data_IF_816387009159
#
_entry.id   IF_816387009159
#
_cell.length_a   1.000
_cell.length_b   1.000
_cell.length_c   1.000
_cell.angle_alpha   90.00
_cell.angle_beta   90.00
_cell.angle_gamma   90.00
#
_symmetry.space_group_name_H-M   'P 1'
#
loop_
_entity.id
_entity.type
_entity.pdbx_description
1 polymer ?
#
# COMPACT_ATOMS: atom_id res chain seq x y z
N UNK A 1 -7.96 12.36 3.20
CA UNK A 1 -7.94 10.83 3.29
C UNK A 1 -8.12 10.64 5.05
N UNK A 2 -9.26 9.54 4.80
CA UNK A 2 -10.15 9.83 6.40
C UNK A 2 -8.95 8.28 7.01
N UNK A 3 -9.03 8.50 8.57
CA UNK A 3 -8.61 7.98 9.60
C UNK A 3 -9.18 6.79 8.97
N UNK A 4 -9.93 6.16 9.11
CA UNK A 4 -10.95 4.56 9.03
C UNK A 4 -10.60 3.99 7.93
N UNK A 5 -9.67 4.55 7.12
CA UNK A 5 -9.19 3.78 5.92
C UNK A 5 -7.77 3.61 6.39
N UNK A 6 -7.28 4.02 7.29
CA UNK A 6 -5.45 3.41 7.71
C UNK A 6 -5.48 2.33 8.57
N UNK A 7 -4.53 1.56 8.68
CA UNK A 7 -4.22 0.20 9.52
C UNK A 7 -2.94 0.41 10.20
N UNK A 8 -3.06 0.27 11.13
CA UNK A 8 -0.79 -0.17 11.36
C UNK A 8 -0.13 -0.66 10.27
N UNK A 9 0.94 -0.55 10.31
CA UNK A 9 1.72 -0.95 9.05
C UNK A 9 1.76 0.01 7.47
N UNK A 10 0.62 0.63 7.33
CA UNK A 10 0.74 0.97 6.02
C UNK A 10 1.41 2.18 6.09
N UNK A 11 1.47 2.11 5.13
CA UNK A 11 2.56 3.21 4.14
C UNK A 11 1.61 4.39 4.19
N UNK A 12 1.94 5.88 4.49
CA UNK A 12 1.40 7.00 3.70
C UNK A 12 2.27 8.36 3.43
N UNK A 13 1.61 8.91 2.80
CA UNK A 13 2.50 10.75 2.56
C UNK A 13 2.18 11.53 3.49
N UNK A 14 3.66 12.50 3.52
CA UNK A 14 3.00 13.86 4.75
C UNK A 14 3.37 14.82 3.20
N UNK A 15 1.85 15.65 3.06
CA UNK A 15 1.88 16.21 2.49
C UNK A 15 2.49 18.13 2.33
N UNK A 16 3.04 18.56 1.35
CA UNK A 16 3.61 20.26 1.81
C UNK A 16 1.78 20.96 1.96
N UNK A 17 2.23 21.97 2.49
CA UNK A 17 1.69 22.94 3.03
C UNK A 17 0.84 23.88 1.63
N UNK A 18 0.59 23.10 0.92
CA UNK A 18 0.22 23.83 -0.88
C UNK A 18 -0.09 22.68 -1.21
N UNK A 19 -0.17 21.46 -0.52
CA UNK A 19 -0.67 20.11 -0.87
C UNK A 19 -0.13 19.23 -2.25
N UNK A 20 0.52 20.53 -2.84
CA UNK A 20 1.21 19.34 -4.12
C UNK A 20 2.11 18.39 -3.94
N UNK A 21 2.82 18.37 -2.75
CA UNK A 21 3.96 17.36 -3.06
C UNK A 21 4.21 16.65 -1.83
N UNK A 22 4.18 15.16 -2.01
CA UNK A 22 4.24 14.46 -1.04
C UNK A 22 5.66 15.09 -0.57
N UNK A 23 6.43 15.01 0.84
CA UNK A 23 7.19 15.16 1.30
C UNK A 23 8.39 14.21 2.05
N UNK A 24 7.25 13.54 2.52
CA UNK A 24 7.89 12.02 3.45
C UNK A 24 7.14 11.08 3.14
N UNK A 25 7.80 9.96 3.08
CA UNK A 25 6.78 8.65 3.38
C UNK A 25 6.84 8.04 4.66
N UNK A 26 5.84 7.57 5.26
CA UNK A 26 5.85 6.25 6.74
C UNK A 26 5.43 5.52 6.71
N UNK A 27 5.55 4.24 7.72
CA UNK A 27 4.49 3.96 8.08
C UNK A 27 3.52 4.16 9.53
N UNK A 28 2.28 3.81 9.40
CA UNK A 28 1.48 4.44 10.47
C UNK A 28 2.05 3.19 11.50
N UNK A 29 2.15 3.76 12.76
CA UNK A 29 2.35 3.03 14.07
C UNK A 29 1.31 2.99 15.04
N UNK A 30 0.48 3.45 15.86
CA UNK A 30 -0.95 4.15 16.21
C UNK A 30 -1.56 5.23 15.46
N UNK A 31 -3.02 5.09 15.57
CA UNK A 31 -3.88 6.36 14.82
C UNK A 31 -4.85 6.51 16.42
N UNK A 32 -4.98 8.08 16.36
CA UNK A 32 -6.17 8.72 17.47
C UNK A 32 -6.63 9.82 17.04
N UNK A 33 -7.37 10.17 17.57
CA UNK A 33 -8.65 11.25 16.79
C UNK A 33 -7.45 12.30 16.42
N UNK A 34 -7.85 13.33 15.23
CA UNK A 34 -6.91 14.34 14.90
C UNK A 34 -5.33 14.00 14.57
N UNK A 35 -4.54 13.00 14.82
CA UNK A 35 -3.30 12.54 14.47
C UNK A 35 -2.73 11.19 14.11
N UNK A 36 -2.19 11.18 13.66
CA UNK A 36 -1.45 9.61 13.54
C UNK A 36 0.36 9.76 13.63
N UNK A 37 0.69 8.50 14.72
CA UNK A 37 2.18 8.51 14.64
C UNK A 37 2.32 7.53 13.86
N UNK A 38 3.40 7.79 13.44
CA UNK A 38 4.41 7.43 12.30
C UNK A 38 5.87 6.72 13.20
N UNK A 39 6.04 5.26 11.85
CA UNK A 39 7.29 4.74 12.75
C UNK A 39 7.93 6.30 12.94
N UNK A 40 9.75 5.78 14.25
CA UNK A 40 10.20 6.72 14.20
C UNK A 40 9.99 7.98 14.87
N UNK A 41 8.63 7.78 15.84
CA UNK A 41 8.44 8.75 16.31
C UNK A 41 7.83 10.31 16.03
N UNK A 42 7.60 9.64 14.80
CA UNK A 42 7.13 11.11 14.08
C UNK A 42 5.54 10.98 14.43
N UNK A 43 4.59 12.37 14.73
CA UNK A 43 3.08 12.88 14.79
C UNK A 43 2.92 13.56 13.27
N UNK A 44 2.20 13.30 12.73
CA UNK A 44 1.39 13.69 11.53
C UNK A 44 -0.22 14.31 12.18
N UNK A 45 -0.59 15.43 11.69
CA UNK A 45 -1.75 15.77 11.87
C UNK A 45 -2.67 14.95 10.51
N UNK A 46 -3.65 14.79 10.97
CA UNK A 46 -4.81 14.10 9.60
C UNK A 46 -5.12 14.76 8.55
N UNK A 47 -5.07 16.00 8.79
CA UNK A 47 -5.07 17.58 7.58
C UNK A 47 -3.68 17.38 6.30
N UNK A 48 -2.54 16.52 7.09
CA UNK A 48 -1.58 16.69 6.77
C UNK A 48 -1.28 15.31 5.57
N UNK A 49 -2.18 14.67 5.64
CA UNK A 49 -1.44 12.79 5.44
C UNK A 49 -2.51 13.17 3.72
N UNK A 50 -1.35 12.32 2.83
CA UNK A 50 -2.20 11.85 1.56
C UNK A 50 -2.17 10.07 1.39
N UNK A 51 -2.78 9.70 0.69
CA UNK A 51 -2.58 8.35 0.19
C UNK A 51 -1.14 8.28 -0.71
N UNK A 52 -0.91 7.21 -0.89
CA UNK A 52 0.67 6.85 -2.10
C UNK A 52 0.02 6.18 -3.10
N UNK A 53 -0.05 6.82 -4.56
CA UNK A 53 0.02 6.46 -5.64
C UNK A 53 0.61 5.11 -5.84
N UNK A 54 -0.34 3.74 -6.12
CA UNK A 54 0.49 2.44 -6.26
C UNK A 54 1.13 2.63 -7.48
N UNK A 55 2.53 2.51 -7.82
CA UNK A 55 3.08 2.54 -9.06
C UNK A 55 3.61 1.12 -9.66
N UNK A 56 3.91 1.15 -10.59
CA UNK A 56 4.93 0.01 -11.22
C UNK A 56 5.96 -0.08 -10.82
N UNK A 57 6.72 0.80 -10.50
CA UNK A 57 8.05 0.78 -9.92
C UNK A 57 7.90 0.67 -8.55
N UNK A 58 7.12 1.10 -7.35
CA UNK A 58 6.96 0.52 -6.17
C UNK A 58 6.81 -0.86 -6.51
N UNK A 59 6.00 -1.60 -7.10
CA UNK A 59 5.57 -3.00 -7.37
C UNK A 59 7.05 -3.63 -7.85
N UNK A 60 7.67 -3.08 -8.94
CA UNK A 60 8.62 -3.95 -8.91
C UNK A 60 10.26 -3.77 -7.75
N UNK A 61 9.87 -2.93 -6.79
CA UNK A 61 11.12 -2.91 -5.36
C UNK A 61 10.44 -3.86 -4.49
N UNK A 62 9.14 -4.46 -4.57
CA UNK A 62 8.77 -5.61 -4.07
C UNK A 62 8.83 -6.61 -4.75
N UNK A 63 9.56 -7.16 -5.37
CA UNK A 63 9.34 -8.36 -6.47
C UNK A 63 8.67 -8.44 -7.70
N UNK A 64 7.85 -7.95 -7.95
CA UNK A 64 7.15 -7.54 -9.65
C UNK A 64 8.22 -7.78 -10.59
N UNK A 65 7.94 -8.37 -11.35
CA UNK A 65 8.28 -8.41 -12.45
C UNK A 65 7.60 -8.32 -14.01
N UNK A 66 8.04 -6.87 -14.97
CA UNK A 66 7.44 -7.27 -15.85
C UNK A 66 6.64 -8.77 -16.59
N UNK A 67 5.51 -8.73 -17.30
CA UNK A 67 5.43 -9.48 -18.44
C UNK A 67 4.73 -8.43 -19.43
N UNK A 68 4.71 -9.36 -20.55
CA UNK A 68 4.03 -8.53 -21.82
C UNK A 68 2.85 -7.56 -21.72
N UNK A 69 2.00 -7.63 -21.08
CA UNK A 69 0.93 -6.82 -21.39
C UNK A 69 0.60 -6.21 -19.74
N UNK A 70 1.14 -6.79 -18.58
CA UNK A 70 0.93 -6.67 -17.44
C UNK A 70 2.36 -6.72 -16.28
N UNK A 71 2.50 -6.17 -14.96
CA UNK A 71 2.99 -6.76 -14.02
C UNK A 71 2.67 -8.09 -13.02
N UNK A 72 3.79 -9.13 -12.84
CA UNK A 72 3.12 -10.45 -12.05
C UNK A 72 3.93 -10.45 -11.06
N UNK A 73 3.93 -10.82 -9.64
CA UNK A 73 3.82 -11.47 -8.42
C UNK A 73 3.93 -12.48 -8.87
N UNK A 74 4.54 -13.70 -8.14
CA UNK A 74 4.76 -14.98 -8.38
C UNK A 74 5.83 -15.89 -6.77
N UNK A 75 4.86 -15.93 -5.94
CA UNK A 75 5.90 -17.03 -5.34
C UNK A 75 5.20 -18.38 -4.23
N UNK A 76 6.09 -19.24 -4.44
CA UNK A 76 4.77 -20.39 -4.39
C UNK A 76 3.51 -20.09 -5.30
N UNK A 77 2.60 -20.60 -4.58
CA UNK A 77 1.29 -20.73 -5.01
C UNK A 77 0.40 -19.77 -5.21
N UNK A 78 0.79 -18.15 -4.84
CA UNK A 78 0.33 -17.15 -4.83
C UNK A 78 1.42 -16.35 -6.60
N UNK A 79 -0.15 -16.01 -7.32
CA UNK A 79 -0.01 -15.40 -8.47
C UNK A 79 -0.96 -14.17 -8.70
N UNK A 80 -0.06 -13.26 -8.76
CA UNK A 80 -0.81 -12.25 -8.73
C UNK A 80 -0.68 -11.55 -10.20
N UNK A 81 -1.82 -10.75 -10.54
CA UNK A 81 -0.97 -10.05 -12.19
C UNK A 81 -1.80 -8.55 -11.79
N UNK A 82 -0.94 -7.49 -12.14
CA UNK A 82 -1.22 -5.83 -12.38
C UNK A 82 -1.24 -5.30 -13.21
N UNK A 83 -2.91 -4.87 -13.78
CA UNK A 83 -2.85 -3.57 -14.91
C UNK A 83 -3.58 -2.75 -14.26
N UNK A 84 -2.69 -1.70 -13.10
CA UNK A 84 -3.08 -0.88 -12.44
C UNK A 84 -4.01 0.51 -12.99
N UNK A 85 -5.12 0.29 -12.17
CA UNK A 85 -5.49 0.19 -11.30
C UNK A 85 -5.72 -1.49 -10.79
N UNK A 86 -5.97 -1.99 -11.79
CA UNK A 86 -6.81 -3.37 -11.38
C UNK A 86 -5.75 -4.63 -11.33
N UNK A 87 -5.83 -5.06 -10.32
CA UNK A 87 -5.15 -6.69 -9.92
C UNK A 87 -5.96 -7.79 -10.15
N UNK A 88 -5.67 -9.25 -10.33
CA UNK A 88 -6.20 -10.03 -10.04
C UNK A 88 -4.72 -11.13 -9.91
N UNK A 89 -5.54 -12.68 -9.35
CA UNK A 89 -4.61 -13.55 -9.23
C UNK A 89 -5.09 -13.98 -8.49
N UNK A 90 -4.59 -15.39 -7.60
CA UNK A 90 -4.56 -16.29 -6.53
C UNK A 90 -3.49 -15.89 -5.53
N UNK A 91 -3.83 -15.44 -4.28
CA UNK A 91 -3.21 -15.45 -2.89
C UNK A 91 -3.63 -16.10 -1.90
N UNK A 92 -2.46 -17.03 -1.22
CA UNK A 92 -3.45 -18.10 -0.43
C UNK A 92 -4.29 -18.74 -0.37
N UNK A 93 -4.08 -19.09 -1.42
CA UNK A 93 -5.74 -20.28 -1.71
C UNK A 93 -6.92 -19.12 -2.18
N UNK A 94 -6.82 -18.16 -1.77
CA UNK A 94 -8.16 -16.93 -2.41
C UNK A 94 -7.99 -16.39 -3.81
N UNK A 95 -9.16 -17.06 -4.56
CA UNK A 95 -9.27 -15.90 -5.68
C UNK A 95 -9.37 -14.42 -5.64
N UNK A 96 -8.75 -13.84 -6.51
CA UNK A 96 -9.10 -12.46 -6.48
C UNK A 96 -9.83 -11.95 -8.04
N UNK A 97 -10.61 -11.39 -8.06
CA UNK A 97 -11.21 -10.88 -9.67
C UNK A 97 -11.36 -9.34 -9.20
N UNK A 98 -10.66 -8.48 -10.53
CA UNK A 98 -11.09 -7.43 -10.03
C UNK A 98 -10.80 -6.20 -8.80
N UNK A 99 -9.83 -6.57 -8.41
CA UNK A 99 -9.18 -5.77 -7.07
C UNK A 99 -8.68 -4.33 -7.38
N UNK A 100 -9.25 -3.61 -7.20
CA UNK A 100 -8.77 -1.76 -7.51
C UNK A 100 -7.83 -1.76 -6.45
N UNK A 101 -6.72 -1.47 -7.26
CA UNK A 101 -5.47 -0.75 -6.38
C UNK A 101 -5.28 0.65 -6.34
N UNK A 102 -5.60 1.42 -6.19
CA UNK A 102 -4.77 3.20 -6.84
C UNK A 102 -3.81 3.36 -5.79
N UNK A 103 -3.83 3.00 -4.67
CA UNK A 103 -3.24 3.80 -3.34
C UNK A 103 -2.18 2.36 -2.74
N UNK A 104 -0.86 2.67 -2.08
CA UNK A 104 0.02 1.24 -1.35
C UNK A 104 -0.91 0.83 -0.58
N UNK A 105 -1.62 1.69 0.64
CA UNK A 105 -2.25 1.15 1.35
C UNK A 105 -3.74 0.35 1.05
N UNK A 106 -3.88 0.80 -0.09
CA UNK A 106 -4.72 -0.57 -0.56
C UNK A 106 -4.27 -1.81 -0.88
N UNK A 107 -3.19 -1.95 -1.25
CA UNK A 107 -2.71 -3.28 -1.83
C UNK A 107 -2.15 -4.07 -0.25
N UNK A 108 -1.86 -3.59 0.68
CA UNK A 108 -1.38 -4.02 1.97
C UNK A 108 -2.64 -4.29 2.51
N UNK A 109 -3.90 -3.60 2.40
CA UNK A 109 -5.28 -4.38 3.38
C UNK A 109 -5.32 -5.29 2.35
N UNK A 110 -5.14 -5.43 0.83
CA UNK A 110 -5.29 -6.79 0.09
C UNK A 110 -4.30 -8.25 0.77
N UNK A 111 -2.92 -7.85 0.85
CA UNK A 111 -2.41 -8.46 1.38
C UNK A 111 -2.77 -9.29 2.90
N UNK A 112 -2.88 -8.06 3.75
CA UNK A 112 -3.50 -8.49 4.76
C UNK A 112 -4.50 -9.62 4.92
N UNK A 113 -5.70 -9.22 4.18
CA UNK A 113 -6.78 -9.83 4.02
C UNK A 113 -6.71 -11.27 3.19
N UNK A 114 -5.79 -11.51 2.75
CA UNK A 114 -5.25 -13.06 2.35
C UNK A 114 -4.52 -13.17 3.42
N UNK A 115 -4.52 -12.83 4.36
CA UNK A 115 -2.94 -13.55 5.55
C UNK A 115 -2.22 -13.58 5.72
N UNK A 116 -1.25 -12.39 4.06
CA UNK A 116 -0.19 -11.93 4.09
C UNK A 116 0.48 -10.90 5.18
N UNK A 117 0.40 -10.96 6.18
CA UNK A 117 0.27 -9.89 7.11
C UNK A 117 2.02 -9.37 7.31
N UNK A 118 3.01 -10.30 7.29
CA UNK A 118 4.48 -10.16 6.69
C UNK A 118 4.97 -9.22 5.67
N UNK A 119 4.28 -9.46 4.73
CA UNK A 119 4.59 -9.30 3.22
C UNK A 119 4.05 -7.48 3.10
N UNK A 120 3.01 -7.34 3.80
CA UNK A 120 1.79 -6.33 3.80
C UNK A 120 2.86 -5.42 4.57
N UNK A 121 3.48 -5.54 5.82
CA UNK A 121 4.19 -4.94 6.89
C UNK A 121 5.86 -4.53 6.54
N UNK A 122 6.33 -5.45 5.42
CA UNK A 122 7.78 -5.33 4.82
C UNK A 122 7.76 -4.70 3.74
N UNK A 123 6.57 -4.03 2.96
CA UNK A 123 5.97 -3.43 2.18
C UNK A 123 7.28 -2.42 1.56
N UNK A 124 7.59 -2.13 0.52
CA UNK A 124 8.64 -1.13 0.70
C UNK A 124 8.08 0.26 -0.60
N UNK A 125 8.04 1.38 -0.72
CA UNK A 125 7.95 2.12 -1.31
C UNK A 125 9.09 3.24 -1.89
#
# INVERSE_FOLDING_TARGET
MKPTELQIGDWIGRVSDDKCIIEDYRQVDWIRTGEIGMRYQKVWSIGCIEPIPLTYEILKKNGWKDAEFWCEYQEGNNSIQACLPDMRGRINGIDIEHFKCEYVHQYQHLLRLCGLNELADNFKV
#
